data_IF_962964445492
#
_entry.id   IF_962964445492
#
_cell.length_a   1.000
_cell.length_b   1.000
_cell.length_c   1.000
_cell.angle_alpha   90.00
_cell.angle_beta   90.00
_cell.angle_gamma   90.00
#
_symmetry.space_group_name_H-M   'P 1'
#
loop_
_entity.id
_entity.type
_entity.pdbx_description
1 polymer ?
#
# COMPACT_ATOMS: atom_id res chain seq x y z
N UNK A 1 4.28 24.58 -62.97
CA UNK A 1 5.52 24.24 -62.30
C UNK A 1 5.33 24.80 -60.55
N UNK A 2 4.40 25.74 -60.32
CA UNK A 2 4.13 26.53 -59.18
C UNK A 2 2.79 24.73 -57.78
N UNK A 3 1.89 24.69 -59.22
CA UNK A 3 0.40 23.77 -58.78
C UNK A 3 0.88 22.90 -58.68
N UNK A 4 1.81 22.21 -58.92
CA UNK A 4 2.87 21.05 -58.65
C UNK A 4 3.44 20.86 -57.38
N UNK A 5 4.37 21.57 -56.78
CA UNK A 5 4.73 21.86 -55.98
C UNK A 5 4.26 22.13 -54.77
N UNK A 6 2.81 22.73 -54.94
CA UNK A 6 1.62 22.98 -54.05
C UNK A 6 1.16 21.78 -54.00
N UNK A 7 0.90 20.72 -54.83
CA UNK A 7 -0.13 19.39 -54.79
C UNK A 7 0.71 18.62 -54.16
N UNK A 8 2.08 18.51 -54.62
CA UNK A 8 3.30 17.57 -53.62
C UNK A 8 3.39 17.52 -51.96
N UNK A 9 3.45 19.32 -51.65
CA UNK A 9 3.23 19.55 -50.26
C UNK A 9 2.26 19.73 -49.42
N UNK A 10 1.22 19.01 -50.13
CA UNK A 10 -0.09 18.62 -49.81
C UNK A 10 -0.19 17.05 -49.56
N UNK A 11 -0.25 16.90 -50.47
CA UNK A 11 0.09 15.22 -50.24
C UNK A 11 1.67 14.77 -49.33
N UNK A 12 2.35 15.01 -49.28
CA UNK A 12 3.10 15.73 -47.99
C UNK A 12 2.72 15.60 -46.62
N UNK A 13 1.99 16.61 -46.44
CA UNK A 13 1.31 16.73 -45.35
C UNK A 13 0.44 15.85 -44.86
N UNK A 14 -0.62 15.83 -45.77
CA UNK A 14 -1.74 14.62 -45.22
C UNK A 14 -0.81 12.86 -45.26
N UNK A 15 0.66 12.82 -45.77
CA UNK A 15 1.20 11.39 -45.26
C UNK A 15 1.91 11.39 -43.65
N UNK A 16 2.42 12.99 -43.52
CA UNK A 16 2.69 13.36 -42.46
C UNK A 16 1.69 12.91 -40.92
N UNK A 17 0.65 13.94 -41.48
CA UNK A 17 -0.68 13.61 -40.52
C UNK A 17 -1.17 12.03 -40.17
N UNK A 18 -1.69 11.74 -41.64
CA UNK A 18 -1.52 9.97 -41.15
C UNK A 18 -0.59 9.14 -40.32
N UNK A 19 0.85 9.48 -40.39
CA UNK A 19 1.71 9.01 -39.54
C UNK A 19 1.69 9.29 -38.36
N UNK A 20 0.94 10.49 -37.61
CA UNK A 20 1.15 10.64 -36.47
C UNK A 20 -0.25 10.75 -35.88
N UNK A 21 -1.14 10.60 -36.76
CA UNK A 21 -2.28 9.67 -36.15
C UNK A 21 -2.34 7.65 -35.62
N UNK A 22 -1.50 7.35 -36.50
CA UNK A 22 -1.38 6.02 -36.02
C UNK A 22 -0.19 6.03 -35.04
N UNK A 23 0.81 6.67 -34.74
CA UNK A 23 1.25 6.66 -33.69
C UNK A 23 0.82 7.32 -32.17
N UNK A 24 0.05 8.06 -32.08
CA UNK A 24 -1.39 8.27 -31.37
C UNK A 24 -1.96 7.19 -31.28
N UNK A 25 -2.53 6.48 -31.87
CA UNK A 25 -3.59 4.84 -31.73
C UNK A 25 -2.81 4.20 -31.14
N UNK A 26 -1.32 4.20 -31.54
CA UNK A 26 -0.34 2.59 -31.02
C UNK A 26 0.12 3.36 -29.76
N UNK A 27 -0.01 4.28 -29.70
CA UNK A 27 0.34 5.22 -28.01
C UNK A 27 -0.91 4.50 -26.89
N UNK A 28 -1.88 5.41 -27.72
CA UNK A 28 -3.06 4.94 -26.77
C UNK A 28 -3.17 3.28 -26.59
N UNK A 29 -3.13 3.01 -27.51
CA UNK A 29 -3.54 1.15 -27.42
C UNK A 29 -2.34 0.41 -26.37
N UNK A 30 -0.97 1.20 -26.00
CA UNK A 30 -0.12 0.48 -25.26
C UNK A 30 -0.47 1.48 -23.88
N UNK A 31 -1.21 2.68 -23.93
CA UNK A 31 -1.56 3.29 -22.52
C UNK A 31 -2.33 2.56 -21.61
N UNK A 32 -3.33 2.20 -22.78
CA UNK A 32 -4.87 1.29 -22.21
C UNK A 32 -4.25 -0.35 -21.36
N UNK A 33 -3.12 -0.64 -21.91
CA UNK A 33 -2.39 -1.56 -21.66
C UNK A 33 -1.30 -1.71 -20.28
N UNK A 34 -1.23 -0.38 -20.19
CA UNK A 34 -0.78 0.26 -18.80
C UNK A 34 -1.69 0.62 -17.82
N UNK A 35 -3.18 0.89 -17.69
CA UNK A 35 -4.79 1.08 -16.81
C UNK A 35 -3.63 0.41 -15.62
N UNK A 36 -3.49 1.07 -14.58
CA UNK A 36 -3.07 0.55 -13.09
C UNK A 36 -3.95 -0.57 -12.87
N UNK A 37 -3.70 -2.13 -12.64
CA UNK A 37 -4.83 -3.29 -12.92
C UNK A 37 -6.17 -3.19 -12.20
N UNK A 38 -7.69 -2.85 -12.91
CA UNK A 38 -8.37 -2.45 -12.17
C UNK A 38 -9.08 -3.86 -11.31
N UNK A 39 -8.71 -3.18 -10.05
CA UNK A 39 -9.63 -4.31 -9.10
C UNK A 39 -10.49 -5.14 -9.81
N UNK A 40 -10.68 -6.54 -9.43
CA UNK A 40 -11.49 -7.82 -9.88
C UNK A 40 -12.89 -7.12 -8.77
N UNK A 41 -13.80 -7.00 -9.71
CA UNK A 41 -14.95 -6.32 -8.92
C UNK A 41 -15.45 -7.36 -7.84
N UNK A 42 -15.90 -6.61 -6.63
CA UNK A 42 -15.95 -8.06 -5.48
C UNK A 42 -15.04 -8.05 -4.79
N UNK A 43 -13.53 -7.94 -5.58
CA UNK A 43 -11.99 -8.06 -4.57
C UNK A 43 -11.39 -7.12 -4.10
N UNK A 44 -12.42 -5.51 -3.73
CA UNK A 44 -11.95 -4.70 -3.46
C UNK A 44 -11.54 -4.10 -2.02
N UNK A 45 -12.08 -4.96 -0.58
CA UNK A 45 -11.96 -5.43 0.48
C UNK A 45 -11.59 -6.38 0.90
N UNK A 46 -10.58 -6.97 0.14
CA UNK A 46 -10.63 -8.72 0.41
C UNK A 46 -9.10 -9.24 1.01
N UNK A 47 -8.50 -7.71 2.03
CA UNK A 47 -7.45 -8.11 2.45
C UNK A 47 -7.64 -7.67 3.98
N UNK A 48 -6.60 -8.24 5.03
CA UNK A 48 -6.97 -8.31 6.94
C UNK A 48 -5.59 -7.58 7.27
N UNK A 49 -5.55 -7.01 8.04
CA UNK A 49 -4.36 -6.98 8.73
C UNK A 49 -4.22 -6.86 10.41
N UNK A 50 -3.15 -7.00 10.62
CA UNK A 50 -3.13 -7.99 12.23
C UNK A 50 -1.15 -7.21 12.46
N UNK A 51 -1.45 -6.68 13.72
CA UNK A 51 0.20 -6.87 14.70
C UNK A 51 -0.28 -7.75 15.50
N UNK A 52 1.13 -8.34 15.71
CA UNK A 52 0.87 -9.15 17.24
C UNK A 52 1.89 -8.86 17.43
N UNK A 53 2.23 -8.74 18.91
CA UNK A 53 3.28 -8.51 19.84
C UNK A 53 4.11 -10.07 20.10
N UNK A 54 5.37 -9.99 20.23
CA UNK A 54 6.45 -11.28 20.77
C UNK A 54 6.93 -10.09 21.83
N UNK A 55 6.75 -10.93 23.27
CA UNK A 55 7.85 -10.45 24.18
C UNK A 55 9.65 -10.99 24.20
N UNK A 56 9.98 -9.83 25.02
CA UNK A 56 11.61 -10.29 24.86
C UNK A 56 11.57 -11.37 25.51
N UNK A 57 12.43 -12.15 25.54
CA UNK A 57 13.16 -13.21 26.07
C UNK A 57 13.95 -13.25 27.23
N UNK A 58 15.15 -11.63 26.54
CA UNK A 58 16.03 -11.15 27.89
C UNK A 58 15.71 -10.79 28.57
N UNK A 59 15.94 -10.29 30.18
CA UNK A 59 15.55 -9.87 31.19
C UNK A 59 16.27 -7.92 30.71
N UNK A 60 17.25 -7.98 30.21
CA UNK A 60 17.55 -6.42 29.53
C UNK A 60 16.65 -5.67 28.64
N UNK A 61 15.81 -6.32 28.24
CA UNK A 61 14.81 -6.28 27.26
C UNK A 61 13.34 -6.30 27.58
N UNK A 62 13.13 -6.40 28.77
CA UNK A 62 11.61 -6.62 29.32
C UNK A 62 10.37 -5.88 29.57
N UNK A 63 11.31 -4.65 29.33
CA UNK A 63 9.86 -3.46 28.39
C UNK A 63 10.02 -2.81 27.54
N UNK A 64 10.88 -3.91 26.21
CA UNK A 64 10.39 -3.56 25.13
C UNK A 64 9.78 -4.59 24.50
N UNK A 65 8.89 -4.72 23.57
CA UNK A 65 8.07 -5.56 22.70
C UNK A 65 8.22 -5.66 21.07
N UNK A 66 8.39 -6.81 20.71
CA UNK A 66 8.17 -6.73 19.01
C UNK A 66 7.33 -6.52 18.51
N UNK A 67 6.47 -5.55 17.96
CA UNK A 67 5.46 -5.88 16.72
C UNK A 67 5.26 -6.37 15.67
N UNK A 68 4.59 -7.51 15.22
CA UNK A 68 4.87 -7.90 13.99
C UNK A 68 3.77 -7.60 12.93
N UNK A 69 4.10 -6.61 11.99
CA UNK A 69 3.11 -6.18 10.87
C UNK A 69 2.91 -6.61 9.79
N UNK A 70 1.97 -7.13 9.75
CA UNK A 70 1.42 -8.63 8.92
C UNK A 70 -0.23 -7.84 8.22
N UNK A 71 -0.34 -7.72 6.60
CA UNK A 71 -1.22 -8.03 5.62
C UNK A 71 -1.44 -8.65 5.07
N UNK A 72 -2.66 -9.32 4.88
CA UNK A 72 -2.87 -10.56 4.55
C UNK A 72 -4.15 -10.81 3.85
N UNK A 73 -4.29 -11.26 2.36
CA UNK A 73 -5.88 -11.65 1.79
C UNK A 73 -6.35 -12.44 2.76
N UNK A 74 -7.67 -12.44 2.44
CA UNK A 74 -8.80 -13.32 3.31
C UNK A 74 -8.80 -14.92 3.07
N UNK A 75 -7.91 -15.43 1.36
CA UNK A 75 -7.89 -16.53 1.24
C UNK A 75 -6.64 -17.27 2.33
N UNK A 76 -5.19 -16.31 2.71
CA UNK A 76 -4.36 -16.73 2.84
C UNK A 76 -3.98 -16.56 4.63
N UNK A 77 -5.65 -15.94 4.94
CA UNK A 77 -4.77 -15.53 6.15
C UNK A 77 -4.79 -16.76 7.45
N UNK A 78 -5.14 -17.82 6.92
CA UNK A 78 -5.48 -18.92 8.18
C UNK A 78 -3.90 -19.72 8.70
N UNK A 79 -2.84 -19.44 7.90
CA UNK A 79 -1.62 -19.39 8.37
C UNK A 79 -1.17 -18.47 9.55
N UNK A 80 -2.57 -17.62 10.14
CA UNK A 80 -2.42 -16.73 11.50
C UNK A 80 -3.04 -17.27 12.15
N UNK A 81 -4.11 -17.91 12.12
CA UNK A 81 -5.10 -18.29 12.44
C UNK A 81 -5.31 -18.85 14.28
N UNK A 82 -4.03 -19.35 14.25
CA UNK A 82 -3.53 -19.60 15.87
C UNK A 82 -3.02 -18.36 16.83
N UNK A 83 -1.89 -17.25 15.67
CA UNK A 83 -2.09 -16.04 16.54
C UNK A 83 -3.11 -14.81 16.63
N UNK A 84 -4.06 -14.95 15.69
CA UNK A 84 -5.26 -13.97 15.95
C UNK A 84 -5.97 -14.57 17.11
N UNK A 85 -5.80 -15.96 17.11
CA UNK A 85 -6.81 -16.39 18.29
C UNK A 85 -6.29 -16.58 19.68
N UNK A 86 -5.08 -16.01 20.39
CA UNK A 86 -4.15 -16.06 20.98
C UNK A 86 -3.97 -14.71 21.69
N UNK A 87 -3.31 -14.39 23.01
CA UNK A 87 -3.26 -13.12 23.39
C UNK A 87 -1.80 -12.15 22.67
N UNK A 88 -1.31 -13.44 21.97
CA UNK A 88 -0.17 -12.03 20.88
C UNK A 88 -0.98 -10.98 20.13
N UNK A 89 -2.10 -11.18 19.72
CA UNK A 89 -3.31 -10.61 18.79
C UNK A 89 -3.23 -9.12 19.58
N UNK A 90 -2.27 -8.38 19.25
CA UNK A 90 -2.18 -6.86 19.78
C UNK A 90 -3.43 -5.86 19.17
N UNK A 91 -3.33 -5.89 17.35
CA UNK A 91 -4.43 -5.14 17.05
C UNK A 91 -4.69 -6.13 15.77
N UNK A 92 -5.82 -5.66 15.34
CA UNK A 92 -6.58 -6.60 14.08
C UNK A 92 -7.62 -5.60 13.41
N UNK A 93 -7.76 -5.45 11.80
CA UNK A 93 -8.70 -5.05 11.39
C UNK A 93 -8.93 -5.77 10.00
N UNK A 94 -10.12 -5.84 9.52
CA UNK A 94 -10.46 -6.94 8.29
C UNK A 94 -11.23 -5.61 7.52
N UNK A 95 -11.68 -6.02 6.24
CA UNK A 95 -12.43 -5.26 5.14
C UNK A 95 -11.61 -4.35 4.44
N UNK A 96 -10.23 -4.53 4.77
CA UNK A 96 -9.12 -3.65 4.30
C UNK A 96 -8.97 -3.38 2.72
N UNK A 97 -9.42 -2.31 1.80
CA UNK A 97 -9.61 -1.78 1.31
C UNK A 97 -7.62 -2.32 0.41
N UNK A 98 -7.99 -2.81 -0.82
CA UNK A 98 -7.03 -2.78 -2.13
C UNK A 98 -5.31 -2.03 -1.48
N UNK A 99 -6.29 -0.38 -2.01
CA UNK A 99 -5.28 0.70 -2.00
C UNK A 99 -4.37 1.03 -0.67
N UNK A 100 -5.32 0.58 0.24
CA UNK A 100 -4.36 0.59 1.53
C UNK A 100 -3.00 0.33 1.59
N UNK A 101 -2.01 0.87 2.51
CA UNK A 101 -0.48 0.52 2.89
C UNK A 101 -0.26 0.39 4.18
N UNK A 102 -1.05 -0.52 4.64
CA UNK A 102 -1.05 -0.37 6.42
C UNK A 102 0.21 -0.35 7.09
N UNK A 103 1.26 -1.39 6.28
CA UNK A 103 2.61 -1.70 6.94
C UNK A 103 3.34 -0.34 6.99
N UNK A 104 2.75 0.42 5.98
CA UNK A 104 3.53 2.08 5.73
C UNK A 104 3.06 3.19 6.77
N UNK A 105 1.84 2.97 6.44
CA UNK A 105 1.46 4.16 7.51
C UNK A 105 1.35 4.02 9.02
N UNK A 106 1.28 2.69 9.69
CA UNK A 106 1.52 1.98 10.88
C UNK A 106 3.03 2.53 11.24
N UNK A 107 3.90 2.57 10.36
CA UNK A 107 5.46 2.93 10.51
C UNK A 107 5.65 3.94 10.78
N UNK A 108 4.98 5.16 10.27
CA UNK A 108 5.00 6.53 9.64
C UNK A 108 4.48 6.69 11.45
N UNK A 109 3.12 6.07 11.60
CA UNK A 109 2.23 7.23 12.79
C UNK A 109 3.29 6.62 14.15
N UNK A 110 4.27 5.38 13.86
CA UNK A 110 5.25 5.43 14.97
C UNK A 110 6.25 6.11 14.80
N UNK A 111 7.08 6.74 13.81
CA UNK A 111 8.18 7.55 13.27
C UNK A 111 7.61 9.14 14.03
N UNK A 112 6.33 9.45 13.35
CA UNK A 112 5.18 10.37 14.01
C UNK A 112 5.10 10.76 15.66
N UNK A 113 5.17 9.68 16.40
CA UNK A 113 4.15 9.56 17.68
C UNK A 113 5.75 9.67 18.51
N UNK A 114 6.17 9.05 18.59
CA UNK A 114 7.33 8.45 19.44
C UNK A 114 8.61 8.88 19.07
N UNK A 115 9.59 9.24 19.90
CA UNK A 115 10.73 9.63 19.76
C UNK A 115 11.37 8.81 19.36
N UNK A 116 12.50 9.19 18.56
CA UNK A 116 13.60 8.29 17.76
C UNK A 116 14.05 7.38 18.60
N UNK A 117 14.66 7.31 20.00
CA UNK A 117 14.94 6.31 20.49
C UNK A 117 14.23 5.19 21.08
N UNK A 118 13.22 5.73 20.84
CA UNK A 118 12.01 4.58 21.44
C UNK A 118 11.80 3.22 21.05
N UNK A 119 12.16 3.52 19.63
CA UNK A 119 11.65 2.29 18.44
C UNK A 119 13.34 1.63 17.32
N UNK A 120 12.77 0.80 17.21
CA UNK A 120 13.51 0.70 16.11
C UNK A 120 12.60 -0.39 14.98
N UNK A 121 13.24 0.51 13.96
CA UNK A 121 12.36 -0.55 12.48
C UNK A 121 13.10 -1.05 11.68
N UNK A 122 11.99 -2.50 11.88
CA UNK A 122 13.50 -3.39 10.72
C UNK A 122 12.17 -4.24 9.64
N UNK A 123 12.01 -3.77 8.42
CA UNK A 123 11.11 -4.37 7.51
C UNK A 123 9.79 -4.17 7.78
N UNK A 124 9.20 -4.95 8.43
CA UNK A 124 7.61 -5.46 8.93
C UNK A 124 7.75 -5.94 10.36
N UNK A 125 8.52 -5.45 11.04
CA UNK A 125 9.30 -5.21 12.41
C UNK A 125 9.27 -4.12 12.93
N UNK A 126 8.99 -3.72 14.26
CA UNK A 126 8.61 -2.53 15.13
C UNK A 126 9.06 -3.25 16.24
N UNK A 127 10.28 -2.58 17.09
CA UNK A 127 10.97 -3.27 18.61
C UNK A 127 10.29 -1.35 19.24
N UNK A 128 9.54 -1.35 20.33
CA UNK A 128 9.18 -0.16 21.23
C UNK A 128 9.40 -0.59 22.65
N UNK A 129 8.68 0.29 23.56
CA UNK A 129 8.65 0.12 24.78
C UNK A 129 7.35 -0.28 24.75
N UNK A 130 7.16 -1.06 25.80
CA UNK A 130 5.68 -1.72 26.34
C UNK A 130 4.99 -0.30 26.75
N UNK A 131 5.63 0.73 27.41
CA UNK A 131 4.45 1.77 27.71
C UNK A 131 3.70 2.74 26.41
N UNK A 132 4.74 2.52 25.62
CA UNK A 132 4.33 3.78 24.40
C UNK A 132 3.19 2.38 23.81
N UNK A 133 2.68 1.07 23.98
CA UNK A 133 1.59 0.71 23.08
C UNK A 133 0.40 1.47 23.30
N UNK A 134 -0.44 2.17 24.57
CA UNK A 134 -1.41 2.61 24.83
C UNK A 134 -1.64 4.09 23.60
N UNK A 135 -0.72 4.75 23.60
CA UNK A 135 -0.62 5.93 22.35
C UNK A 135 -0.38 5.18 21.44
N UNK A 136 0.37 4.06 20.48
CA UNK A 136 0.06 3.53 19.67
C UNK A 136 -0.76 3.19 19.06
N UNK A 137 -1.87 2.69 19.87
CA UNK A 137 -2.67 1.70 19.67
C UNK A 137 -4.02 3.01 19.71
N UNK A 138 -3.77 3.80 20.16
CA UNK A 138 -4.89 4.69 19.91
C UNK A 138 -4.67 5.25 18.88
N UNK A 139 -3.62 5.74 18.41
CA UNK A 139 -3.34 6.45 17.33
C UNK A 139 -3.34 5.83 15.56
N UNK A 140 -2.71 4.38 15.90
CA UNK A 140 -3.08 3.45 14.59
C UNK A 140 -4.81 3.23 14.42
N UNK A 141 -5.22 2.95 15.70
CA UNK A 141 -6.69 3.02 15.73
C UNK A 141 -7.77 4.15 14.77
N UNK A 142 -7.01 5.74 14.91
CA UNK A 142 -7.67 6.70 14.72
C UNK A 142 -7.19 6.59 12.96
N UNK A 143 -5.77 6.27 12.19
CA UNK A 143 -5.97 6.37 10.85
C UNK A 143 -6.84 4.91 10.58
N UNK A 144 -6.89 4.10 11.16
CA UNK A 144 -7.75 2.67 10.09
C UNK A 144 -9.09 3.50 10.14
N UNK A 145 -9.75 4.35 11.23
CA UNK A 145 -10.70 4.59 11.40
C UNK A 145 -11.60 5.88 10.78
N UNK A 146 -10.49 6.57 10.18
CA UNK A 146 -10.52 7.76 9.78
C UNK A 146 -10.74 7.59 7.98
N UNK A 147 -9.94 6.43 7.98
CA UNK A 147 -9.01 6.68 6.32
C UNK A 147 -10.39 6.32 5.54
N UNK A 148 -10.03 6.99 4.23
CA UNK A 148 -11.10 7.44 3.46
C UNK A 148 -9.97 7.09 1.78
N UNK A 149 -10.69 6.00 0.64
CA UNK A 149 -10.64 6.02 0.01
C UNK A 149 -10.22 7.14 -1.23
N UNK A 150 -9.54 7.34 -1.65
CA UNK A 150 -9.79 8.07 -2.78
C UNK A 150 -10.71 7.47 -3.97
N UNK A 151 -11.45 7.96 -4.05
CA UNK A 151 -12.59 7.99 -5.64
C UNK A 151 -11.63 8.03 -6.69
#
# INVERSE_FOLDING_TARGET
>A
MLDEIHRQEREEMEKKLHAKDEVIEAKDKNIQKRIPRSVPKGKEKNYKYMIYAEEMENEEDRDMVMLHLVRRNNKSFYDLAKIYKSDRNWFYRENLPISMTPNEQVKQIVQDTLPQTHYDIKGCTILTFKEDLPLLKEKITEYFDNFKEEE
#
